data_IF_619236313325
#
_entry.id   IF_619236313325
#
_cell.length_a   1.000
_cell.length_b   1.000
_cell.length_c   1.000
_cell.angle_alpha   90.00
_cell.angle_beta   90.00
_cell.angle_gamma   90.00
#
_symmetry.space_group_name_H-M   'P 1'
#
loop_
_entity.id
_entity.type
_entity.pdbx_description
1 polymer ?
#
# COMPACT_ATOMS: atom_id res chain seq x y z
N UNK A 1 23.45 -3.86 -6.74
CA UNK A 1 23.76 -2.77 -6.22
C UNK A 1 24.88 -2.02 -6.70
N UNK A 2 24.40 -0.76 -6.46
CA UNK A 2 26.03 -0.66 -7.68
C UNK A 2 27.35 -0.36 -6.60
N UNK A 3 27.13 0.22 -5.43
CA UNK A 3 27.82 0.54 -4.30
C UNK A 3 28.45 -0.78 -3.90
N UNK A 4 27.55 -1.96 -3.79
CA UNK A 4 28.25 -3.57 -3.24
C UNK A 4 29.20 -4.23 -4.36
N UNK A 5 28.42 -3.55 -5.74
CA UNK A 5 29.26 -4.16 -7.14
C UNK A 5 30.58 -3.51 -7.45
N UNK A 6 30.71 -2.57 -6.97
CA UNK A 6 31.58 -1.49 -7.12
C UNK A 6 32.52 -2.30 -5.55
N UNK A 7 32.43 -3.19 -4.32
CA UNK A 7 33.30 -3.87 -3.85
C UNK A 7 32.88 -2.73 -2.34
N UNK A 8 31.90 -1.61 -2.18
CA UNK A 8 32.18 -1.18 -1.19
C UNK A 8 30.50 -1.41 -0.36
N UNK A 9 30.79 -1.33 1.25
CA UNK A 9 29.96 -1.54 2.04
C UNK A 9 29.11 -0.52 2.69
N UNK A 10 27.90 -0.32 1.99
CA UNK A 10 27.14 0.65 2.18
C UNK A 10 26.62 0.66 3.77
N UNK A 11 26.52 0.22 4.49
CA UNK A 11 26.41 0.26 5.80
C UNK A 11 27.96 0.74 6.50
N UNK A 12 29.07 0.83 6.10
CA UNK A 12 30.27 1.37 6.54
C UNK A 12 30.19 3.12 6.55
N UNK A 13 30.22 3.76 6.89
CA UNK A 13 29.42 4.91 7.25
C UNK A 13 31.18 5.79 7.39
N UNK A 14 32.13 4.78 7.66
CA UNK A 14 33.50 5.65 7.81
C UNK A 14 34.43 6.14 6.66
N UNK A 15 34.99 4.41 6.13
CA UNK A 15 35.05 4.77 4.61
C UNK A 15 34.16 4.80 3.62
N UNK A 16 32.86 3.92 3.80
CA UNK A 16 32.38 3.62 2.04
C UNK A 16 31.47 4.88 2.06
N UNK A 17 31.47 5.72 2.68
CA UNK A 17 30.51 6.35 2.73
C UNK A 17 30.76 7.58 1.50
N UNK A 18 32.14 7.65 0.98
CA UNK A 18 32.12 8.46 -0.12
C UNK A 18 31.96 8.01 -1.93
N UNK A 19 32.07 6.66 -1.73
CA UNK A 19 31.63 5.77 -2.71
C UNK A 19 30.12 5.99 -2.79
N UNK A 20 29.14 5.72 -1.57
CA UNK A 20 28.39 5.75 -1.53
C UNK A 20 27.50 7.21 -1.97
N UNK A 21 28.06 8.06 -1.50
CA UNK A 21 27.63 9.58 -2.02
C UNK A 21 28.10 9.99 -3.30
N UNK A 22 29.12 9.54 -3.92
CA UNK A 22 29.53 9.40 -5.54
C UNK A 22 28.51 8.91 -6.14
N UNK A 23 28.23 7.67 -6.11
CA UNK A 23 26.61 6.59 -6.84
C UNK A 23 25.24 7.49 -6.65
N UNK A 24 25.22 7.91 -5.71
CA UNK A 24 23.86 8.57 -5.04
C UNK A 24 23.91 9.66 -6.14
N UNK A 25 25.45 11.04 -5.37
CA UNK A 25 25.16 12.16 -6.65
C UNK A 25 25.63 12.03 -8.13
N UNK A 26 26.06 11.03 -8.57
CA UNK A 26 26.09 11.00 -10.34
C UNK A 26 24.57 10.45 -10.49
N UNK A 27 23.70 9.77 -9.83
CA UNK A 27 22.00 9.47 -10.24
C UNK A 27 21.45 10.57 -10.18
N UNK A 28 21.96 11.28 -8.92
CA UNK A 28 21.17 12.39 -8.61
C UNK A 28 21.03 13.68 -9.89
N UNK A 29 22.18 13.37 -10.53
CA UNK A 29 22.92 14.29 -11.51
C UNK A 29 22.52 14.39 -12.91
N UNK A 30 22.19 12.52 -13.17
CA UNK A 30 21.88 12.18 -14.42
C UNK A 30 20.47 12.80 -14.13
N UNK A 31 19.78 12.19 -13.02
CA UNK A 31 17.96 12.87 -13.03
C UNK A 31 17.96 14.11 -13.01
N UNK A 32 18.86 14.96 -12.61
CA UNK A 32 18.89 16.82 -12.86
C UNK A 32 19.07 16.79 -14.29
N UNK A 33 20.00 15.83 -15.10
CA UNK A 33 20.05 16.50 -16.55
C UNK A 33 18.84 15.86 -17.42
N UNK A 34 18.37 14.93 -16.93
CA UNK A 34 17.43 14.57 -17.92
C UNK A 34 15.92 15.43 -17.57
N UNK A 35 16.21 15.79 -16.36
CA UNK A 35 15.46 16.81 -15.75
C UNK A 35 15.36 18.14 -16.45
N UNK A 36 16.04 18.56 -15.98
CA UNK A 36 16.43 20.10 -16.95
C UNK A 36 16.18 20.01 -18.63
N UNK A 37 16.90 19.26 -19.17
CA UNK A 37 16.74 19.10 -20.57
C UNK A 37 15.02 19.05 -20.73
N UNK A 38 13.92 18.04 -20.23
CA UNK A 38 13.01 17.78 -20.20
C UNK A 38 11.85 19.24 -19.77
N UNK A 39 12.15 20.10 -18.77
CA UNK A 39 11.14 21.08 -18.42
C UNK A 39 11.90 21.64 -16.89
N UNK A 40 12.65 22.18 -17.64
CA UNK A 40 13.61 23.17 -16.10
C UNK A 40 13.10 23.93 -15.40
N UNK A 41 11.69 24.39 -15.64
CA UNK A 41 11.06 25.43 -15.01
C UNK A 41 10.59 24.30 -13.60
N UNK A 42 9.32 22.92 -13.92
CA UNK A 42 9.00 22.32 -13.75
C UNK A 42 9.31 21.20 -12.77
N UNK A 43 10.69 20.91 -13.48
CA UNK A 43 11.19 20.15 -12.85
C UNK A 43 12.35 20.71 -11.72
N UNK A 44 12.61 21.96 -11.82
CA UNK A 44 13.03 22.23 -10.33
C UNK A 44 12.23 22.95 -9.57
N UNK A 45 10.76 23.10 -9.31
CA UNK A 45 10.07 23.02 -8.32
C UNK A 45 10.00 21.95 -7.97
N UNK A 46 9.70 20.87 -8.77
CA UNK A 46 9.03 19.51 -8.36
C UNK A 46 10.58 19.10 -7.38
N UNK A 47 11.70 18.99 -7.64
CA UNK A 47 12.79 18.86 -7.53
C UNK A 47 13.01 19.72 -6.00
N UNK A 48 12.84 20.87 -5.80
CA UNK A 48 12.79 21.66 -4.32
C UNK A 48 12.08 21.63 -3.60
N UNK A 49 10.79 21.21 -3.92
CA UNK A 49 9.07 20.50 -3.44
C UNK A 49 9.47 19.75 -2.68
N UNK A 50 10.43 18.29 -3.61
CA UNK A 50 10.31 17.13 -2.80
C UNK A 50 11.71 17.12 -1.87
N UNK A 51 13.03 18.00 -2.37
CA UNK A 51 13.95 17.90 -1.72
C UNK A 51 13.68 18.70 -0.16
N UNK A 52 12.80 20.36 -0.31
CA UNK A 52 12.54 20.73 1.23
C UNK A 52 11.55 19.23 2.25
N UNK A 53 10.34 18.92 1.68
CA UNK A 53 9.61 17.62 2.24
C UNK A 53 11.14 16.50 2.78
N UNK A 54 11.64 16.14 2.11
CA UNK A 54 12.83 15.13 2.41
C UNK A 54 13.79 15.29 3.39
N UNK A 55 14.24 16.27 3.20
CA UNK A 55 15.12 17.25 4.15
C UNK A 55 14.95 17.76 5.49
N UNK A 56 13.52 18.05 5.40
CA UNK A 56 12.68 18.68 6.85
C UNK A 56 12.23 17.11 7.62
N UNK A 57 11.85 15.96 7.00
CA UNK A 57 11.32 14.66 7.60
C UNK A 57 12.85 14.01 8.09
N UNK A 58 13.40 14.05 7.05
CA UNK A 58 14.59 13.08 7.25
C UNK A 58 15.17 13.31 8.27
N UNK A 59 15.75 14.66 8.77
CA UNK A 59 16.29 15.34 9.44
C UNK A 59 15.88 15.85 11.05
N UNK A 60 14.74 14.87 11.12
CA UNK A 60 13.77 14.90 12.22
C UNK A 60 13.78 16.37 12.64
N UNK A 61 13.35 17.37 11.64
CA UNK A 61 13.14 18.84 11.50
C UNK A 61 14.17 19.44 12.27
N UNK A 62 15.33 18.86 11.42
CA UNK A 62 16.33 19.39 11.46
C UNK A 62 17.55 19.45 12.76
N UNK A 63 16.75 18.36 13.32
CA UNK A 63 17.44 17.95 14.52
C UNK A 63 18.63 16.79 14.72
N UNK A 64 18.59 16.16 13.49
CA UNK A 64 19.24 14.87 13.09
C UNK A 64 19.89 15.61 11.50
N UNK A 65 21.08 16.48 11.59
CA UNK A 65 21.79 16.33 10.16
C UNK A 65 22.58 15.19 9.48
N UNK A 66 22.56 14.03 10.07
CA UNK A 66 23.53 12.59 9.14
C UNK A 66 21.87 12.19 8.62
N UNK A 67 20.59 12.39 9.11
CA UNK A 67 19.57 11.95 8.45
C UNK A 67 19.31 11.65 6.98
N UNK A 68 19.69 12.69 6.11
CA UNK A 68 20.00 12.30 4.96
C UNK A 68 20.70 11.73 4.31
N UNK A 69 21.61 11.53 5.25
CA UNK A 69 23.08 10.27 4.57
C UNK A 69 21.95 8.73 5.31
N UNK A 70 21.66 9.04 6.16
CA UNK A 70 21.16 7.37 6.39
C UNK A 70 19.85 6.69 5.79
N UNK A 71 19.19 8.09 5.34
CA UNK A 71 17.19 8.08 4.84
C UNK A 71 17.74 7.75 3.38
N UNK A 72 19.19 8.23 2.16
CA UNK A 72 19.12 7.87 0.93
C UNK A 72 20.10 6.51 0.70
N UNK A 73 20.97 6.20 1.69
CA UNK A 73 22.49 5.27 1.32
C UNK A 73 21.55 4.49 2.21
N UNK A 74 21.43 4.59 3.79
CA UNK A 74 21.20 3.73 4.98
C UNK A 74 20.40 2.92 5.05
N UNK A 75 19.06 3.11 4.69
CA UNK A 75 17.75 2.59 4.72
C UNK A 75 18.18 1.60 3.56
N UNK A 76 18.85 1.84 2.30
CA UNK A 76 18.76 1.07 0.84
C UNK A 76 19.95 -0.07 1.26
N UNK A 77 20.85 0.46 1.97
CA UNK A 77 22.04 -0.60 2.26
C UNK A 77 22.14 -1.78 3.84
N UNK A 78 20.78 -1.29 4.49
CA UNK A 78 20.15 -2.31 5.79
C UNK A 78 19.35 -3.06 4.96
N UNK A 79 18.18 -2.43 4.36
CA UNK A 79 17.51 -3.48 3.61
C UNK A 79 18.39 -4.34 2.82
N UNK A 80 19.24 -4.10 1.77
CA UNK A 80 20.14 -5.30 1.29
C UNK A 80 20.29 -6.21 2.17
N UNK A 81 21.31 -6.00 3.21
CA UNK A 81 22.16 -7.09 3.75
C UNK A 81 20.87 -7.86 4.59
N UNK A 82 19.72 -7.44 4.79
CA UNK A 82 18.64 -8.40 5.46
C UNK A 82 17.75 -9.36 4.31
N UNK A 83 18.02 -9.12 3.16
CA UNK A 83 17.72 -10.21 2.15
C UNK A 83 18.42 -11.50 2.72
N UNK A 84 19.59 -11.62 2.66
CA UNK A 84 20.20 -13.47 3.12
C UNK A 84 19.26 -13.71 4.16
N UNK A 85 19.35 -12.80 5.35
CA UNK A 85 18.45 -13.51 6.48
C UNK A 85 17.15 -13.66 6.78
N UNK A 86 16.39 -12.73 5.74
CA UNK A 86 14.97 -13.38 5.49
C UNK A 86 14.13 -13.59 7.00
N UNK A 87 14.22 -12.45 7.22
CA UNK A 87 13.72 -12.14 8.98
C UNK A 87 12.21 -12.36 8.47
N UNK A 88 11.71 -13.54 9.71
CA UNK A 88 10.40 -13.94 9.84
C UNK A 88 9.78 -14.74 8.74
N UNK A 89 10.46 -15.21 8.19
CA UNK A 89 10.49 -16.48 7.31
C UNK A 89 8.93 -15.88 6.11
N UNK A 90 8.79 -14.92 5.95
CA UNK A 90 7.22 -15.12 5.96
C UNK A 90 7.28 -15.55 3.96
N UNK A 91 5.97 -15.87 3.65
CA UNK A 91 5.67 -16.87 2.73
C UNK A 91 5.72 -15.96 1.27
N UNK A 92 5.82 -16.52 0.37
CA UNK A 92 5.69 -16.11 -1.18
C UNK A 92 4.39 -15.24 -1.27
N UNK A 93 3.00 -15.48 -0.68
CA UNK A 93 2.19 -14.66 -0.74
C UNK A 93 1.73 -13.53 0.53
N UNK A 94 2.78 -13.48 1.13
CA UNK A 94 2.88 -12.36 1.91
C UNK A 94 2.12 -10.81 1.65
N UNK A 95 2.58 -10.07 0.57
CA UNK A 95 1.91 -8.91 0.16
C UNK A 95 0.37 -9.32 -0.29
N UNK A 96 0.17 -10.20 -1.37
CA UNK A 96 -1.42 -10.54 -1.42
C UNK A 96 -2.21 -10.49 -0.44
N UNK A 97 -2.00 -10.96 0.93
CA UNK A 97 -2.67 -10.97 2.43
C UNK A 97 -2.46 -9.59 2.87
N UNK A 98 -1.10 -9.02 2.97
CA UNK A 98 -1.06 -7.82 3.88
C UNK A 98 -1.67 -6.57 3.13
N UNK A 99 -1.27 -6.28 2.05
CA UNK A 99 -1.92 -5.24 0.82
C UNK A 99 -3.53 -4.80 0.79
N UNK A 100 -4.19 -6.24 0.26
CA UNK A 100 -5.54 -5.88 0.39
C UNK A 100 -6.46 -6.04 1.92
N UNK A 101 -5.46 -6.26 2.65
CA UNK A 101 -6.05 -6.12 4.00
C UNK A 101 -6.27 -4.50 4.99
N UNK A 102 -4.89 -3.72 4.44
CA UNK A 102 -4.51 -2.92 4.64
C UNK A 102 -4.58 -1.29 4.19
N UNK A 103 -4.31 -1.93 2.65
CA UNK A 103 -4.35 -1.28 1.40
C UNK A 103 -5.46 -0.90 0.59
N UNK A 104 -6.47 -1.26 0.59
CA UNK A 104 -7.65 -1.31 -0.31
C UNK A 104 -7.73 -0.69 -0.78
N UNK A 105 -8.17 0.83 0.00
CA UNK A 105 -8.20 2.17 -0.79
C UNK A 105 -7.35 2.26 -2.30
N UNK A 106 -6.11 2.27 -2.03
CA UNK A 106 -5.34 2.34 -3.19
C UNK A 106 -5.22 1.32 -4.17
N UNK A 107 -5.44 -0.06 -3.74
CA UNK A 107 -5.29 -1.33 -4.49
C UNK A 107 -7.04 -0.95 -5.48
N UNK A 108 -7.99 -0.44 -4.68
CA UNK A 108 -9.09 -0.43 -5.78
C UNK A 108 -8.82 0.56 -6.61
N UNK A 109 -8.68 1.88 -6.65
CA UNK A 109 -8.26 2.71 -6.88
C UNK A 109 -7.24 2.70 -8.25
N UNK A 110 -6.67 1.59 -7.86
CA UNK A 110 -5.36 1.51 -9.05
C UNK A 110 -5.92 0.57 -10.56
N UNK A 111 -6.95 -0.35 -10.00
CA UNK A 111 -7.23 -1.23 -10.84
C UNK A 111 -8.02 -0.63 -12.05
N UNK A 112 -8.27 0.66 -12.34
CA UNK A 112 -8.66 0.71 -13.80
C UNK A 112 -7.88 1.91 -14.41
N UNK A 113 -6.71 1.70 -13.78
CA UNK A 113 -5.51 2.37 -14.56
C UNK A 113 -5.05 0.95 -15.14
N UNK A 114 -4.81 -0.25 -13.94
CA UNK A 114 -4.24 -1.85 -14.84
C UNK A 114 -4.92 -1.70 -15.53
N UNK A 115 -6.26 -1.98 -15.55
CA UNK A 115 -7.16 -2.63 -16.44
C UNK A 115 -7.43 -1.65 -18.16
N UNK A 116 -6.80 -0.61 -17.77
CA UNK A 116 -6.54 0.30 -19.49
C UNK A 116 -5.53 -0.05 -19.94
N UNK A 117 -4.33 -0.44 -19.18
CA UNK A 117 -3.12 -0.41 -19.71
C UNK A 117 -3.02 -1.82 -19.70
N UNK A 118 -4.23 -3.19 -19.53
CA UNK A 118 -4.04 -4.80 -20.36
C UNK A 118 -4.97 -4.64 -20.76
N UNK A 119 -6.13 -4.28 -21.05
CA UNK A 119 -7.15 -3.94 -21.72
C UNK A 119 -7.20 -3.32 -23.47
N UNK A 120 -6.74 -3.32 -24.42
CA UNK A 120 -6.41 -2.44 -25.59
C UNK A 120 -6.72 -3.35 -26.71
N UNK A 121 -7.62 -2.27 -27.46
CA UNK A 121 -8.34 -2.63 -29.09
C UNK A 121 -6.63 -3.42 -29.96
N UNK A 122 -5.43 -2.84 -29.45
CA UNK A 122 -4.54 -2.88 -30.69
C UNK A 122 -3.89 -4.55 -30.55
N UNK A 123 -3.87 -4.77 -31.89
CA UNK A 123 -3.01 -6.17 -31.76
C UNK A 123 -2.11 -6.22 -30.90
N UNK A 124 -0.64 -5.79 -30.71
CA UNK A 124 0.09 -6.05 -30.32
C UNK A 124 -0.11 -6.27 -28.55
N UNK A 125 -1.08 -5.72 -28.05
CA UNK A 125 -1.86 -5.57 -26.80
C UNK A 125 -2.29 -6.59 -25.98
N UNK A 126 -3.21 -6.59 -27.63
CA UNK A 126 -3.69 -8.82 -27.33
C UNK A 126 -2.74 -9.46 -27.42
N UNK A 127 -1.80 -9.76 -28.17
CA UNK A 127 -0.64 -10.65 -28.59
C UNK A 127 -0.12 -10.72 -26.99
N UNK A 128 -0.05 -9.56 -26.33
CA UNK A 128 1.10 -9.47 -25.16
C UNK A 128 -0.44 -9.88 -23.91
N UNK A 129 -1.08 -9.48 -24.17
CA UNK A 129 -2.25 -9.83 -22.80
C UNK A 129 -2.33 -11.35 -22.86
N UNK A 130 -2.84 -12.21 -23.82
CA UNK A 130 -2.81 -13.14 -24.15
C UNK A 130 -1.66 -14.12 -24.01
N UNK A 131 -0.15 -13.77 -24.21
CA UNK A 131 1.01 -13.97 -24.13
C UNK A 131 1.33 -14.20 -22.43
N UNK A 132 0.50 -13.14 -21.86
CA UNK A 132 0.74 -13.34 -20.24
C UNK A 132 0.00 -13.74 -19.58
N UNK A 133 -1.57 -14.19 -19.81
CA UNK A 133 -2.18 -14.89 -19.64
C UNK A 133 -1.78 -16.70 -19.80
N UNK A 134 -1.15 -17.33 -20.55
CA UNK A 134 -0.92 -18.55 -21.06
C UNK A 134 0.18 -18.72 -19.72
N UNK A 135 1.23 -17.59 -19.96
CA UNK A 135 2.59 -17.49 -19.42
C UNK A 135 2.02 -17.94 -17.54
N UNK A 136 1.54 -17.39 -17.10
CA UNK A 136 0.62 -17.56 -15.87
C UNK A 136 -0.19 -18.64 -15.39
N UNK A 137 -0.75 -18.68 -16.45
CA UNK A 137 -1.80 -20.21 -16.23
C UNK A 137 -0.74 -21.51 -16.78
N UNK A 138 0.61 -21.56 -17.35
CA UNK A 138 1.47 -22.51 -17.40
C UNK A 138 2.10 -22.75 -16.27
N UNK A 139 3.02 -21.24 -15.51
CA UNK A 139 3.25 -21.11 -14.02
C UNK A 139 2.51 -22.03 -13.11
N UNK A 140 1.27 -21.41 -13.11
CA UNK A 140 0.76 -21.67 -11.69
C UNK A 140 -0.21 -23.49 -12.10
N UNK A 141 -0.42 -23.54 -13.11
CA UNK A 141 -0.90 -25.01 -13.46
C UNK A 141 0.02 -25.98 -13.14
N UNK A 142 1.52 -25.85 -13.67
CA UNK A 142 2.23 -27.01 -13.09
C UNK A 142 2.98 -26.54 -11.82
N UNK A 143 2.49 -25.36 -11.17
CA UNK A 143 2.96 -25.53 -9.59
C UNK A 143 2.16 -26.32 -9.28
N UNK A 144 0.61 -26.38 -9.38
CA UNK A 144 -0.37 -27.07 -8.65
C UNK A 144 0.04 -28.70 -9.32
N UNK A 145 0.12 -28.75 -10.20
CA UNK A 145 0.40 -30.56 -10.26
C UNK A 145 1.62 -31.26 -9.80
N UNK A 146 2.29 -30.32 -9.11
CA UNK A 146 3.66 -30.98 -8.36
C UNK A 146 3.50 -31.20 -7.19
N UNK A 147 2.54 -30.49 -6.32
CA UNK A 147 2.44 -30.70 -5.01
C UNK A 147 2.57 -30.23 -4.21
N UNK A 148 2.76 -29.21 -2.78
CA UNK A 148 3.17 -28.87 -2.09
C UNK A 148 5.11 -29.28 -1.84
N UNK A 149 5.37 -30.65 -1.91
CA UNK A 149 6.37 -31.13 -0.92
C UNK A 149 7.51 -31.23 -2.30
N UNK A 150 7.30 -31.24 -3.63
CA UNK A 150 8.55 -30.86 -4.78
C UNK A 150 10.03 -29.90 -4.54
N UNK A 151 10.63 -30.11 -3.56
CA UNK A 151 11.68 -29.58 -3.46
C UNK A 151 12.47 -28.77 -4.10
N UNK A 152 12.28 -29.82 -5.52
CA UNK A 152 13.16 -29.25 -6.70
C UNK A 152 12.78 -28.20 -7.45
N UNK A 153 13.72 -26.65 -7.15
CA UNK A 153 13.14 -26.19 -8.36
C UNK A 153 13.68 -26.75 -9.87
N UNK A 154 13.19 -26.99 -10.37
CA UNK A 154 13.73 -27.32 -11.64
C UNK A 154 14.03 -26.50 -12.78
N UNK A 155 14.82 -26.10 -13.06
CA UNK A 155 15.57 -24.75 -14.16
C UNK A 155 14.00 -24.62 -15.18
N UNK A 156 13.22 -25.16 -15.49
CA UNK A 156 11.81 -25.39 -16.34
C UNK A 156 10.72 -24.15 -14.95
N UNK A 157 10.83 -24.27 -14.26
CA UNK A 157 9.88 -23.47 -13.33
C UNK A 157 10.09 -21.75 -12.88
N UNK A 158 11.55 -22.19 -12.84
CA UNK A 158 11.89 -20.60 -12.68
C UNK A 158 12.16 -19.85 -13.92
N UNK A 159 12.23 -20.70 -14.98
CA UNK A 159 12.55 -20.15 -16.45
C UNK A 159 10.88 -19.59 -16.91
N UNK A 160 10.13 -20.57 -16.65
CA UNK A 160 8.30 -20.21 -16.44
C UNK A 160 7.94 -19.43 -15.47
N UNK A 161 8.80 -19.27 -14.43
CA UNK A 161 8.33 -17.94 -13.76
C UNK A 161 8.96 -16.55 -14.80
N UNK A 162 10.09 -16.75 -14.58
CA UNK A 162 10.94 -15.50 -15.10
C UNK A 162 9.93 -15.12 -15.89
N UNK A 163 9.79 -16.04 -17.90
CA UNK A 163 8.72 -15.19 -18.44
C UNK A 163 7.73 -14.99 -18.28
N UNK A 164 6.64 -15.24 -17.17
CA UNK A 164 5.41 -14.36 -16.73
C UNK A 164 5.92 -13.69 -16.24
N UNK A 165 6.37 -13.47 -15.64
CA UNK A 165 7.13 -12.20 -14.72
C UNK A 165 7.36 -11.21 -15.88
N UNK A 166 8.27 -11.44 -16.96
CA UNK A 166 8.79 -10.53 -17.69
C UNK A 166 7.07 -10.37 -18.78
N UNK A 167 6.62 -10.96 -19.33
CA UNK A 167 5.73 -10.70 -19.99
C UNK A 167 4.44 -9.82 -19.17
N UNK A 168 4.20 -10.14 -18.25
CA UNK A 168 3.28 -9.47 -17.19
C UNK A 168 4.28 -7.88 -17.56
N UNK A 169 5.17 -7.49 -17.31
CA UNK A 169 6.31 -6.43 -17.40
C UNK A 169 5.95 -5.47 -18.61
N UNK A 170 6.23 -5.96 -19.91
CA UNK A 170 5.72 -5.70 -20.89
C UNK A 170 4.81 -5.54 -21.53
N UNK A 171 3.56 -6.34 -20.79
CA UNK A 171 2.45 -5.57 -21.34
C UNK A 171 1.99 -4.38 -20.88
N UNK A 172 2.27 -4.19 -19.16
CA UNK A 172 1.91 -3.65 -18.62
C UNK A 172 2.82 -2.20 -19.36
N UNK A 173 3.91 -2.12 -19.27
CA UNK A 173 4.79 -1.18 -19.91
C UNK A 173 4.41 -0.86 -21.15
N UNK A 174 3.66 -1.93 -22.31
CA UNK A 174 3.59 -1.29 -23.73
C UNK A 174 2.11 -0.73 -23.29
N UNK A 175 1.52 -1.48 -22.78
CA UNK A 175 -0.31 -1.18 -22.40
C UNK A 175 -0.06 0.15 -21.90
N UNK A 176 0.09 0.86 -20.93
CA UNK A 176 0.35 2.39 -20.69
C UNK A 176 1.16 3.13 -21.46
N UNK A 177 2.08 3.04 -22.20
CA UNK A 177 2.53 3.35 -23.34
C UNK A 177 1.51 3.91 -24.79
N UNK A 178 1.10 2.77 -24.69
CA UNK A 178 0.18 2.84 -25.81
C UNK A 178 -1.16 4.13 -25.29
N UNK A 179 -2.05 3.47 -24.25
CA UNK A 179 -2.98 4.48 -23.20
C UNK A 179 -2.82 5.58 -23.34
N UNK A 180 -1.29 6.32 -22.88
CA UNK A 180 -1.48 7.16 -22.35
C UNK A 180 -0.17 8.62 -23.00
N UNK A 181 0.79 7.96 -23.74
CA UNK A 181 1.96 8.38 -24.33
C UNK A 181 2.05 9.30 -25.61
N UNK A 182 0.46 8.69 -26.54
CA UNK A 182 -0.29 9.17 -27.57
C UNK A 182 -0.52 10.34 -27.04
N UNK A 183 -1.28 10.70 -25.58
CA UNK A 183 -1.93 11.67 -25.19
C UNK A 183 -0.77 12.86 -24.29
N UNK A 184 0.85 12.58 -24.78
CA UNK A 184 1.73 13.48 -23.93
C UNK A 184 1.74 12.73 -22.23
N UNK A 185 0.95 11.78 -22.05
CA UNK A 185 0.89 11.68 -20.19
C UNK A 185 2.24 10.55 -20.05
N UNK A 186 3.24 10.85 -20.79
CA UNK A 186 4.18 9.94 -20.35
C UNK A 186 4.17 9.07 -19.04
N UNK A 187 4.22 10.05 -17.87
CA UNK A 187 4.01 9.31 -16.34
C UNK A 187 2.76 9.22 -15.87
N UNK A 188 2.00 8.62 -16.79
CA UNK A 188 0.72 7.81 -16.25
C UNK A 188 1.20 6.75 -16.89
N UNK A 189 1.39 6.66 -18.05
CA UNK A 189 1.84 5.20 -18.92
C UNK A 189 3.03 4.53 -18.69
N UNK A 190 3.95 5.10 -17.23
CA UNK A 190 4.70 4.46 -16.52
C UNK A 190 3.94 3.79 -15.07
N UNK A 191 3.12 4.61 -15.14
CA UNK A 191 2.69 3.53 -13.44
C UNK A 191 1.70 2.47 -13.57
N UNK A 192 1.31 1.89 -14.53
CA UNK A 192 1.07 0.50 -14.34
C UNK A 192 2.12 -0.72 -14.33
N UNK A 193 2.99 -0.11 -15.45
CA UNK A 193 4.38 -1.28 -15.18
C UNK A 193 5.03 -0.44 -13.64
N UNK A 194 5.04 0.71 -12.90
CA UNK A 194 5.27 0.67 -11.93
C UNK A 194 4.92 0.04 -10.28
N UNK A 195 3.48 -0.11 -10.49
CA UNK A 195 2.81 -0.71 -9.69
C UNK A 195 2.82 -2.07 -10.03
N UNK A 196 3.19 -2.60 -10.85
CA UNK A 196 3.59 -3.83 -11.21
C UNK A 196 4.69 -4.68 -10.90
N UNK A 197 5.69 -3.91 -11.19
CA UNK A 197 7.13 -4.01 -10.85
C UNK A 197 7.52 -4.06 -9.41
N UNK A 198 6.99 -2.66 -8.52
CA UNK A 198 6.88 -3.11 -7.31
C UNK A 198 6.02 -4.47 -6.32
N UNK A 199 4.80 -4.86 -7.13
CA UNK A 199 4.58 -6.11 -6.33
C UNK A 199 5.36 -7.38 -6.79
N UNK A 200 5.83 -7.89 -7.85
CA UNK A 200 6.82 -8.49 -8.37
C UNK A 200 8.39 -8.12 -7.06
N UNK A 201 9.06 -7.56 -7.24
CA UNK A 201 9.92 -7.29 -6.98
C UNK A 201 10.23 -7.11 -5.26
N UNK A 202 8.69 -6.83 -4.53
CA UNK A 202 8.99 -7.08 -2.93
C UNK A 202 8.26 -8.20 -3.12
N UNK A 203 7.41 -9.40 -3.55
CA UNK A 203 7.09 -10.27 -3.32
C UNK A 203 7.93 -11.57 -4.10
N UNK A 204 9.16 -11.52 -4.32
CA UNK A 204 10.26 -11.65 -4.55
C UNK A 204 11.57 -11.84 -3.51
N UNK A 205 11.49 -10.27 -2.94
CA UNK A 205 12.68 -10.07 -2.36
C UNK A 205 12.43 -11.22 -1.01
N UNK A 206 13.70 -11.52 -0.40
CA UNK A 206 13.80 -12.18 0.49
C UNK A 206 13.48 -11.66 2.03
N UNK A 207 13.87 -10.53 2.34
CA UNK A 207 13.30 -9.67 3.43
C UNK A 207 11.46 -9.55 3.09
N UNK A 208 10.69 -9.91 3.39
CA UNK A 208 9.57 -9.35 3.24
C UNK A 208 8.78 -8.61 4.97
N UNK A 209 8.50 -7.02 5.37
CA UNK A 209 7.85 -6.54 6.61
C UNK A 209 7.00 -6.27 5.70
N UNK A 210 5.77 -5.16 6.90
CA UNK A 210 5.09 -4.59 6.60
C UNK A 210 4.99 -2.99 6.18
N UNK A 211 6.13 -2.45 6.73
CA UNK A 211 6.51 -1.34 6.43
C UNK A 211 7.25 -1.29 5.11
N UNK A 212 7.43 -2.72 4.17
CA UNK A 212 7.63 -2.46 2.75
C UNK A 212 6.20 -2.43 1.80
N UNK A 213 5.06 -2.54 2.35
CA UNK A 213 4.28 -2.28 1.82
C UNK A 213 3.52 -0.87 0.95
N UNK A 214 4.71 0.37 1.44
CA UNK A 214 4.59 1.38 1.17
C UNK A 214 5.09 1.90 -0.27
N UNK A 215 5.96 1.07 -0.79
CA UNK A 215 7.01 1.18 -1.93
C UNK A 215 5.45 0.36 -2.70
N UNK A 216 4.67 -0.44 -2.30
CA UNK A 216 3.68 -1.38 -3.34
C UNK A 216 2.25 0.21 -3.19
N UNK A 217 1.91 0.61 -2.39
CA UNK A 217 0.88 1.30 -2.15
C UNK A 217 1.22 2.80 -2.71
N UNK A 218 2.59 3.35 -2.71
CA UNK A 218 2.90 4.89 -2.88
C UNK A 218 2.59 5.04 -4.78
N UNK A 219 2.55 4.22 -5.49
CA UNK A 219 2.30 3.95 -6.73
C UNK A 219 1.12 3.36 -7.31
N UNK A 220 0.18 2.73 -6.54
CA UNK A 220 -1.49 2.94 -6.30
C UNK A 220 -1.97 4.12 -6.32
N UNK A 221 -1.20 4.71 -4.93
CA UNK A 221 -2.40 5.98 -4.49
C UNK A 221 -2.04 6.91 -5.67
N UNK A 222 -1.05 6.96 -6.33
CA UNK A 222 -0.86 8.52 -7.48
C UNK A 222 -1.73 7.70 -8.56
N UNK A 223 -1.68 6.60 -8.91
CA UNK A 223 -2.71 6.19 -9.94
C UNK A 223 -4.38 5.76 -9.66
N UNK A 224 -4.87 6.10 -8.30
CA UNK A 224 -5.86 6.34 -8.26
C UNK A 224 -6.53 7.33 -7.92
N UNK A 225 -5.49 8.52 -7.83
CA UNK A 225 -5.48 9.99 -7.36
C UNK A 225 -5.87 10.66 -9.03
N UNK A 226 -4.86 10.17 -9.95
CA UNK A 226 -5.31 10.16 -11.43
C UNK A 226 -6.17 9.73 -11.89
N UNK A 227 -6.76 8.47 -11.49
CA UNK A 227 -8.33 8.46 -12.04
C UNK A 227 -8.96 8.83 -11.60
N UNK A 228 -9.36 9.22 -10.05
CA UNK A 228 -10.73 10.01 -9.20
C UNK A 228 -10.89 11.50 -10.03
N UNK A 229 -9.17 11.84 -10.06
CA UNK A 229 -9.78 13.27 -10.80
C UNK A 229 -9.78 13.13 -12.22
N UNK A 230 -9.75 12.17 -12.76
CA UNK A 230 -10.57 11.89 -14.36
C UNK A 230 -12.21 11.69 -14.21
N UNK A 231 -12.52 11.11 -13.30
CA UNK A 231 -13.79 10.83 -12.81
C UNK A 231 -14.33 12.32 -12.03
N UNK A 232 -14.00 12.97 -10.89
CA UNK A 232 -14.49 14.18 -10.51
C UNK A 232 -14.54 15.04 -11.72
N UNK A 233 -13.81 15.27 -12.99
CA UNK A 233 -13.71 16.21 -13.87
C UNK A 233 -14.25 16.13 -14.32
N UNK A 234 -15.06 15.04 -15.07
CA UNK A 234 -16.08 14.62 -16.02
C UNK A 234 -17.86 14.25 -15.01
N UNK A 235 -17.50 15.73 -14.16
CA UNK A 235 -19.02 15.50 -13.38
C UNK A 235 -19.17 17.06 -13.60
N UNK A 236 -19.67 17.42 -14.28
CA UNK A 236 -20.42 19.27 -14.56
C UNK A 236 -20.73 19.46 -13.06
N UNK A 237 -20.66 19.93 -12.04
CA UNK A 237 -21.06 20.14 -10.35
C UNK A 237 -21.73 21.01 -10.56
N UNK A 238 -21.90 22.11 -10.82
CA UNK A 238 -22.78 23.28 -11.25
C UNK A 238 -24.31 22.53 -11.16
N UNK A 239 -24.19 22.09 -12.52
CA UNK A 239 -25.83 21.98 -12.88
C UNK A 239 -25.89 19.88 -12.05
N UNK A 240 -24.98 19.46 -11.73
CA UNK A 240 -25.23 18.26 -10.95
C UNK A 240 -25.99 19.05 -9.51
N UNK A 241 -25.62 19.51 -8.80
CA UNK A 241 -25.55 20.37 -7.44
C UNK A 241 -27.29 20.46 -7.68
N UNK A 242 -27.45 21.57 -8.73
CA UNK A 242 -28.97 21.93 -9.37
C UNK A 242 -29.96 20.67 -9.49
N UNK A 243 -29.71 19.69 -9.94
CA UNK A 243 -29.86 18.62 -10.02
C UNK A 243 -30.29 17.65 -9.21
N UNK A 244 -29.86 17.75 -7.87
CA UNK A 244 -29.79 16.78 -6.97
C UNK A 244 -28.63 15.87 -6.55
N UNK A 245 -27.37 16.31 -6.87
CA UNK A 245 -26.68 15.59 -6.60
C UNK A 245 -25.90 14.87 -5.21
N UNK A 246 -26.67 15.97 -4.37
CA UNK A 246 -26.56 15.77 -2.37
C UNK A 246 -27.80 14.55 -2.45
N UNK A 247 -28.78 14.33 -3.42
CA UNK A 247 -29.24 13.62 -2.95
C UNK A 247 -29.23 12.23 -3.25
N UNK A 248 -28.23 12.21 -4.56
CA UNK A 248 -27.70 11.08 -5.00
C UNK A 248 -26.33 10.53 -4.26
N UNK A 249 -25.71 11.39 -3.60
CA UNK A 249 -24.93 10.89 -2.29
C UNK A 249 -25.72 9.86 -1.14
N UNK A 250 -26.64 11.07 -0.52
CA UNK A 250 -27.24 10.57 0.44
C UNK A 250 -27.92 9.10 0.52
N UNK A 251 -28.37 8.84 -0.95
CA UNK A 251 -29.44 7.95 -0.76
C UNK A 251 -28.74 6.76 -1.28
N UNK A 252 -26.70 7.03 -2.39
CA UNK A 252 -25.65 6.14 -2.16
C UNK A 252 -25.53 5.28 -0.54
N UNK A 253 -25.69 6.45 0.34
CA UNK A 253 -25.24 6.08 1.91
C UNK A 253 -26.27 4.94 2.14
N UNK A 254 -27.90 5.70 2.18
CA UNK A 254 -28.72 5.00 3.01
C UNK A 254 -29.06 3.51 2.24
N UNK A 255 -28.28 3.61 0.33
CA UNK A 255 -28.84 2.33 -0.09
C UNK A 255 -27.57 0.99 0.71
N UNK A 256 -26.19 1.53 0.69
CA UNK A 256 -25.42 0.52 1.11
C UNK A 256 -25.66 0.10 2.76
N UNK A 257 -26.16 1.27 3.46
CA UNK A 257 -26.64 0.93 4.75
C UNK A 257 -27.35 -0.14 5.00
N UNK A 258 -28.51 0.22 4.06
CA UNK A 258 -29.85 -1.51 3.62
C UNK A 258 -29.14 -2.58 3.10
N UNK A 259 -28.02 -2.23 2.43
CA UNK A 259 -27.05 -3.80 1.37
C UNK A 259 -26.28 -4.20 2.86
N UNK A 260 -25.96 -3.26 3.53
CA UNK A 260 -25.38 -4.18 4.45
C UNK A 260 -25.75 -4.49 5.78
N UNK A 261 -27.38 -4.09 5.69
CA UNK A 261 -27.98 -4.82 6.58
C UNK A 261 -28.78 -6.21 6.21
N UNK A 262 -28.80 -6.04 4.77
CA UNK A 262 -29.51 -7.51 4.24
C UNK A 262 -27.92 -8.41 4.10
N UNK A 263 -26.88 -7.86 3.82
CA UNK A 263 -25.83 -8.78 3.81
C UNK A 263 -25.17 -9.80 5.33
N UNK A 264 -25.57 -9.06 6.49
CA UNK A 264 -25.22 -8.87 7.88
C UNK A 264 -26.14 -9.69 8.40
N UNK A 265 -27.28 -9.44 8.44
CA UNK A 265 -28.33 -10.32 8.86
C UNK A 265 -28.69 -11.55 8.47
N UNK A 266 -29.11 -12.49 9.28
CA UNK A 266 -29.35 -14.20 9.39
C UNK A 266 -31.27 -14.33 9.16
N UNK A 267 -31.89 -13.86 8.86
CA UNK A 267 -33.09 -14.35 8.78
C UNK A 267 -33.34 -16.11 8.76
N UNK A 268 -34.44 -16.09 9.50
CA UNK A 268 -35.63 -17.17 9.64
C UNK A 268 -34.22 -18.33 10.14
N UNK A 269 -33.56 -18.12 11.11
CA UNK A 269 -32.60 -19.06 12.26
C UNK A 269 -33.49 -19.87 12.65
N UNK A 270 -34.68 -18.56 14.08
CA UNK A 270 -35.06 -19.59 14.97
C UNK A 270 -36.40 -18.54 15.26
N UNK A 271 -37.12 -18.95 16.03
CA UNK A 271 -38.95 -18.54 16.34
C UNK A 271 -37.97 -17.04 18.05
N UNK A 272 -36.83 -17.12 18.38
CA UNK A 272 -36.17 -16.42 19.38
C UNK A 272 -36.59 -15.07 19.46
N UNK A 273 -36.84 -14.01 20.17
CA UNK A 273 -37.13 -12.97 19.87
C UNK A 273 -36.09 -12.54 19.10
N UNK A 274 -34.45 -12.64 19.17
CA UNK A 274 -33.41 -12.86 18.18
C UNK A 274 -33.78 -13.05 17.34
N UNK A 275 -33.69 -14.19 17.12
CA UNK A 275 -34.31 -13.99 15.56
C UNK A 275 -35.72 -14.13 14.42
N UNK A 276 -36.23 -12.94 15.67
CA UNK A 276 -37.21 -12.38 14.99
C UNK A 276 -36.73 -11.42 14.98
N UNK A 277 -36.35 -10.35 15.29
CA UNK A 277 -35.17 -9.20 15.11
C UNK A 277 -34.33 -9.19 14.21
N UNK A 278 -33.95 -9.94 13.90
CA UNK A 278 -33.05 -10.56 12.70
C UNK A 278 -33.41 -10.53 11.39
N UNK A 279 -34.78 -11.01 11.50
CA UNK A 279 -35.42 -11.36 10.29
C UNK A 279 -36.23 -9.75 9.80
N UNK A 280 -36.60 -9.46 10.75
CA UNK A 280 -36.93 -7.83 10.96
C UNK A 280 -36.18 -7.12 10.21
N UNK A 281 -35.00 -7.13 11.38
CA UNK A 281 -34.01 -5.83 10.21
C UNK A 281 -33.93 -6.47 9.24
N UNK A 282 -33.35 -7.43 8.49
CA UNK A 282 -33.87 -8.21 7.26
C UNK A 282 -34.61 -7.47 6.01
N UNK A 283 -35.83 -7.67 6.40
CA UNK A 283 -37.20 -6.95 5.82
C UNK A 283 -37.06 -5.14 5.97
N UNK A 284 -37.11 -5.25 6.83
CA UNK A 284 -36.79 -3.65 6.89
C UNK A 284 -35.53 -3.15 5.72
N UNK A 285 -34.64 -4.14 5.82
CA UNK A 285 -33.10 -3.47 4.75
C UNK A 285 -33.50 -3.77 3.60
N UNK A 286 -34.34 -4.86 3.17
CA UNK A 286 -34.93 -5.11 1.41
C UNK A 286 -35.79 -4.03 1.33
N UNK A 287 -36.93 -3.31 2.09
CA UNK A 287 -37.74 -2.50 2.24
C UNK A 287 -37.06 -1.20 1.67
N UNK A 288 -35.77 -0.70 2.53
CA UNK A 288 -35.03 0.40 2.46
C UNK A 288 -34.26 0.82 1.19
N UNK A 289 -33.74 -0.80 0.75
CA UNK A 289 -32.98 -0.66 -0.52
C UNK A 289 -33.75 -0.72 -1.66
N UNK A 290 -34.81 -1.36 -1.89
CA UNK A 290 -35.54 -1.40 -2.88
C UNK A 290 -36.51 0.00 -3.07
N UNK A 291 -36.93 0.89 -1.54
CA UNK A 291 -37.39 2.43 -1.84
C UNK A 291 -36.30 3.43 -2.53
N UNK A 292 -34.48 3.24 -1.64
CA UNK A 292 -33.53 3.73 -2.00
C UNK A 292 -33.19 3.43 -3.63
N UNK A 293 -33.50 2.43 -4.47
CA UNK A 293 -33.02 2.01 -5.64
C UNK A 293 -33.87 2.21 -6.44
N UNK A 294 -35.41 2.69 -6.10
CA UNK A 294 -36.66 3.61 -7.25
C UNK A 294 -36.39 4.82 -6.95
N UNK A 295 -35.31 5.25 -5.72
CA UNK A 295 -35.37 7.29 -5.79
C UNK A 295 -34.32 7.06 -6.30
N UNK A 296 -32.80 6.57 -6.63
CA UNK A 296 -31.77 6.72 -7.19
C UNK A 296 -32.00 6.37 -8.92
N UNK A 297 -33.33 5.84 -9.05
CA UNK A 297 -33.16 5.36 -10.67
C UNK A 297 -34.66 6.75 -11.28
N UNK A 298 -34.79 7.54 -10.57
CA UNK A 298 -35.87 8.78 -10.91
C UNK A 298 -34.66 9.46 -11.17
N UNK A 299 -34.04 9.78 -9.89
CA UNK A 299 -33.22 10.86 -9.97
C UNK A 299 -31.91 10.47 -10.98
N UNK A 300 -31.55 9.10 -11.49
CA UNK A 300 -30.98 8.83 -12.43
C UNK A 300 -31.49 9.46 -14.14
N UNK A 301 -32.98 9.94 -14.00
CA UNK A 301 -33.77 10.76 -15.32
C UNK A 301 -33.41 12.38 -15.28
N UNK A 302 -32.86 12.67 -14.34
CA UNK A 302 -32.78 14.22 -14.02
C UNK A 302 -31.47 14.34 -14.34
N UNK A 303 -30.51 13.61 -13.31
CA UNK A 303 -28.89 13.79 -13.51
C UNK A 303 -28.50 13.15 -14.72
N UNK A 304 -28.84 12.31 -15.48
CA UNK A 304 -28.41 11.17 -16.27
C UNK A 304 -27.68 9.92 -15.41
N UNK A 305 -27.56 8.97 -15.80
CA UNK A 305 -27.14 8.06 -15.39
C UNK A 305 -25.66 7.29 -15.08
N UNK A 306 -25.11 8.62 -16.16
CA UNK A 306 -23.38 8.54 -15.88
C UNK A 306 -23.17 9.27 -14.82
N UNK A 307 -23.83 10.57 -14.36
CA UNK A 307 -23.32 11.55 -13.44
C UNK A 307 -24.16 11.04 -12.47
N UNK A 308 -24.59 10.08 -12.15
CA UNK A 308 -25.45 9.24 -11.40
C UNK A 308 -24.13 8.39 -10.48
N UNK A 309 -24.03 7.47 -11.36
CA UNK A 309 -22.94 6.76 -11.08
C UNK A 309 -21.44 7.03 -11.46
N UNK A 310 -20.94 8.19 -10.89
CA UNK A 310 -19.87 9.00 -10.70
C UNK A 310 -20.11 9.61 -9.39
N UNK A 311 -21.53 10.09 -9.06
CA UNK A 311 -21.76 10.73 -7.68
C UNK A 311 -21.38 9.30 -7.00
N UNK A 312 -22.29 8.59 -6.90
CA UNK A 312 -22.64 7.19 -6.07
C UNK A 312 -21.16 6.62 -6.00
N UNK A 313 -19.98 6.42 -6.99
CA UNK A 313 -18.85 5.93 -7.08
C UNK A 313 -17.86 6.48 -6.09
N UNK A 314 -17.97 7.89 -6.49
CA UNK A 314 -17.31 8.95 -5.68
C UNK A 314 -17.56 8.86 -3.88
N UNK A 315 -19.26 8.89 -3.68
CA UNK A 315 -19.41 8.47 -2.25
C UNK A 315 -19.20 7.64 -1.66
N UNK A 316 -18.88 6.20 -2.41
CA UNK A 316 -18.13 5.26 -1.85
C UNK A 316 -16.53 5.11 -1.52
N UNK A 317 -15.72 5.77 -2.64
CA UNK A 317 -14.83 6.65 -2.43
C UNK A 317 -14.18 7.44 -1.06
N UNK A 318 -15.37 8.13 -0.82
CA UNK A 318 -15.03 8.82 0.37
C UNK A 318 -15.68 8.11 1.75
N UNK A 319 -16.82 6.92 1.24
CA UNK A 319 -16.94 6.67 2.78
C UNK A 319 -15.51 5.23 3.18
N UNK A 320 -14.81 4.82 1.75
CA UNK A 320 -14.03 4.00 2.28
C UNK A 320 -12.55 4.79 2.85
N UNK A 321 -12.77 6.28 2.11
CA UNK A 321 -11.41 7.13 2.59
C UNK A 321 -11.81 7.30 3.76
N UNK A 322 -13.01 7.57 4.79
CA UNK A 322 -13.33 7.73 6.04
C UNK A 322 -13.10 6.61 6.67
N UNK A 323 -13.20 5.19 6.40
CA UNK A 323 -12.70 4.28 6.89
C UNK A 323 -11.74 4.06 7.93
N UNK A 324 -10.86 4.25 6.03
CA UNK A 324 -9.14 4.06 6.38
C UNK A 324 -8.62 5.29 7.49
N UNK A 325 -9.00 6.42 7.35
CA UNK A 325 -8.82 7.44 8.39
C UNK A 325 -9.15 7.09 9.53
N UNK A 326 -10.28 6.09 9.75
CA UNK A 326 -10.44 6.27 10.99
C UNK A 326 -9.70 4.80 11.84
N UNK A 327 -9.74 3.54 10.43
CA UNK A 327 -9.06 2.49 10.97
C UNK A 327 -7.70 2.57 11.56
N UNK A 328 -6.95 3.51 10.55
CA UNK A 328 -5.22 3.90 10.45
C UNK A 328 -5.13 4.57 11.70
N UNK A 329 -6.18 5.59 12.17
CA UNK A 329 -6.01 6.18 13.89
C UNK A 329 -6.22 5.48 14.67
N UNK A 330 -7.34 4.16 14.86
CA UNK A 330 -7.43 3.45 16.14
C UNK A 330 -6.04 2.72 15.57
N UNK A 331 -5.67 2.45 14.92
CA UNK A 331 -4.02 1.17 14.98
C UNK A 331 -3.18 1.74 15.49
N UNK A 332 -2.56 3.50 14.99
CA UNK A 332 -1.85 4.25 15.35
C UNK A 332 -2.01 4.65 16.98
N UNK A 333 -2.84 5.01 17.43
CA UNK A 333 -3.09 6.20 18.22
C UNK A 333 -3.97 5.08 19.71
N UNK A 334 -5.24 4.58 19.17
CA UNK A 334 -6.03 3.63 20.35
C UNK A 334 -5.62 2.12 20.83
N UNK A 335 -5.30 1.40 19.94
CA UNK A 335 -4.88 -0.02 19.84
C UNK A 335 -3.11 -0.25 19.46
N UNK A 336 -2.47 0.98 20.01
CA UNK A 336 -0.96 0.79 19.46
C UNK A 336 -0.05 -0.20 20.57
N UNK A 337 -0.96 -0.28 21.96
CA UNK A 337 -0.02 -1.35 22.42
C UNK A 337 -0.08 -2.68 22.36
N UNK A 338 -1.07 -3.14 21.36
CA UNK A 338 -1.51 -4.67 20.97
C UNK A 338 -1.66 -5.06 19.64
N UNK A 339 -0.80 -6.30 20.23
CA UNK A 339 -0.32 -7.05 18.79
C UNK A 339 -1.59 -7.64 18.34
N UNK A 340 -2.32 -7.31 18.08
CA UNK A 340 -3.63 -7.79 17.07
C UNK A 340 -3.89 -7.72 15.60
N UNK A 341 -2.88 -6.95 15.26
CA UNK A 341 -2.58 -6.65 13.62
C UNK A 341 -1.63 -7.28 13.19
N UNK A 342 -1.68 -7.65 11.41
CA UNK A 342 -0.50 -8.53 10.94
C UNK A 342 0.44 -7.09 10.70
N UNK A 343 0.35 -5.71 10.82
CA UNK A 343 1.01 -4.94 11.19
C UNK A 343 2.14 -4.82 12.05
N UNK A 344 1.80 -5.50 13.01
CA UNK A 344 2.96 -5.73 13.74
C UNK A 344 3.83 -7.00 13.30
N UNK A 345 5.35 -6.63 13.43
CA UNK A 345 6.47 -7.30 13.44
C UNK A 345 7.14 -7.72 14.82
N UNK A 346 7.67 -6.81 15.25
CA UNK A 346 8.34 -7.23 16.43
C UNK A 346 7.43 -6.45 17.83
N UNK A 347 6.32 -6.98 18.19
CA UNK A 347 5.80 -5.99 19.36
C UNK A 347 5.61 -6.89 20.59
N UNK A 348 5.52 -6.08 22.29
CA UNK A 348 4.83 -6.75 23.24
C UNK A 348 3.91 -6.45 23.29
N UNK A 349 3.49 -7.02 24.34
CA UNK A 349 2.07 -7.03 25.19
C UNK A 349 2.40 -5.63 26.05
N UNK A 350 1.28 -4.62 26.58
CA UNK A 350 1.84 -3.49 27.26
C UNK A 350 2.28 -3.55 28.61
N UNK A 351 2.36 -4.70 28.65
CA UNK A 351 3.35 -5.15 30.29
C UNK A 351 4.83 -4.29 30.23
N UNK A 352 5.27 -5.01 29.83
CA UNK A 352 6.99 -4.27 29.37
C UNK A 352 6.55 -2.34 29.77
N UNK A 353 5.69 -1.70 28.89
CA UNK A 353 5.60 -0.77 29.70
C UNK A 353 4.97 -0.26 30.60
N UNK A 354 4.56 -0.93 31.74
CA UNK A 354 4.18 -0.59 32.84
C UNK A 354 5.03 -1.01 33.73
N UNK A 355 5.96 -2.72 33.60
CA UNK A 355 7.04 -2.82 34.15
C UNK A 355 8.08 -1.49 34.37
N UNK A 356 8.53 -1.05 32.92
CA UNK A 356 9.70 0.29 33.25
C UNK A 356 8.95 1.16 33.65
N UNK A 357 7.37 1.52 33.83
CA UNK A 357 7.09 2.38 34.35
C UNK A 357 7.26 2.27 36.14
N UNK A 358 7.35 0.72 36.86
CA UNK A 358 7.59 0.69 38.23
C UNK A 358 8.86 0.72 38.72
N UNK A 359 9.70 0.16 38.10
CA UNK A 359 11.20 0.14 37.45
C UNK A 359 11.74 1.25 37.79
N UNK A 360 11.18 2.28 37.10
CA UNK A 360 11.25 4.07 37.09
C UNK A 360 11.50 4.26 38.85
N UNK A 361 10.13 4.87 38.78
CA UNK A 361 9.48 5.03 40.58
C UNK A 361 10.30 4.18 41.18
N UNK A 362 10.77 2.75 41.27
CA UNK A 362 11.36 2.21 42.31
C UNK A 362 12.60 2.50 42.52
N UNK A 363 13.57 3.07 41.30
CA UNK A 363 14.74 3.54 40.97
C UNK A 363 14.69 4.42 42.01
N UNK A 364 13.80 5.89 41.68
CA UNK A 364 13.61 7.23 42.07
C UNK A 364 13.65 6.97 43.51
N UNK A 365 12.92 6.51 44.06
CA UNK A 365 12.22 6.12 45.34
C UNK A 365 13.27 5.65 46.26
N UNK A 366 14.40 4.95 45.35
CA UNK A 366 15.43 3.80 46.46
C UNK A 366 16.77 4.30 45.88
N UNK A 367 17.29 4.59 45.27
CA UNK A 367 18.77 4.95 44.57
C UNK A 367 18.93 5.78 43.83
N UNK A 368 17.54 6.83 43.54
CA UNK A 368 17.74 7.91 42.55
C UNK A 368 17.66 7.77 41.05
N UNK A 369 17.03 8.27 40.38
CA UNK A 369 17.33 8.10 39.01
C UNK A 369 17.70 7.62 38.17
N UNK A 370 17.13 6.47 37.03
CA UNK A 370 18.13 5.34 36.78
C UNK A 370 19.35 4.89 37.00
N UNK A 371 18.73 4.65 38.47
CA UNK A 371 20.28 3.99 39.30
C UNK A 371 20.48 2.78 39.07
N UNK A 372 19.30 2.21 39.88
CA UNK A 372 18.69 0.77 39.74
C UNK A 372 19.55 -0.40 38.94
N UNK A 373 20.19 -1.18 39.48
CA UNK A 373 20.64 -2.20 39.11
C UNK A 373 19.43 -3.27 38.71
N UNK A 374 19.45 -3.58 37.44
CA UNK A 374 18.30 -5.07 36.62
C UNK A 374 19.09 -5.50 36.07
N UNK A 375 18.37 -7.14 36.00
CA UNK A 375 19.10 -8.16 36.08
C UNK A 375 18.22 -8.94 35.01
N UNK A 376 18.00 -8.79 33.59
CA UNK A 376 17.16 -9.67 32.95
C UNK A 376 18.14 -10.90 32.04
N UNK A 377 16.90 -12.07 31.91
CA UNK A 377 17.67 -13.55 30.98
C UNK A 377 17.49 -13.49 29.43
N UNK A 378 18.07 -14.00 28.68
CA UNK A 378 17.62 -14.18 27.02
C UNK A 378 16.07 -14.34 26.51
N UNK A 379 15.86 -14.87 27.87
CA UNK A 379 14.41 -15.52 27.75
C UNK A 379 13.24 -14.21 27.62
N UNK A 380 13.71 -13.07 28.38
CA UNK A 380 13.07 -11.62 28.45
C UNK A 380 13.83 -10.40 27.83
N UNK A 381 15.04 -11.35 27.02
CA UNK A 381 15.93 -10.37 26.39
C UNK A 381 14.74 -9.28 25.71
N UNK A 382 13.64 -9.20 24.67
CA UNK A 382 12.88 -8.51 23.48
C UNK A 382 11.72 -8.01 23.87
N UNK A 383 11.50 -7.13 24.73
CA UNK A 383 12.20 -5.91 24.27
C UNK A 383 13.15 -5.13 25.28
N UNK A 384 13.07 -5.53 26.41
CA UNK A 384 13.72 -4.63 27.77
C UNK A 384 14.61 -4.59 27.05
N UNK A 385 15.86 -5.36 26.57
CA UNK A 385 17.43 -4.37 25.96
C UNK A 385 16.95 -3.43 25.74
N UNK A 386 15.85 -3.13 24.82
CA UNK A 386 15.96 -1.45 24.14
C UNK A 386 16.20 -0.66 25.08
N UNK A 387 14.72 -1.28 26.20
CA UNK A 387 14.19 -0.19 27.14
C UNK A 387 15.27 -0.21 28.21
N UNK A 388 16.35 -1.29 28.77
CA UNK A 388 16.92 -1.14 29.68
C UNK A 388 18.55 -0.53 29.12
N UNK A 389 18.79 -0.17 27.85
CA UNK A 389 20.03 0.23 27.23
C UNK A 389 20.91 1.21 27.96
N UNK A 390 19.88 2.52 28.28
CA UNK A 390 20.26 3.09 28.99
C UNK A 390 20.12 3.30 31.00
N UNK A 391 20.55 2.26 30.90
CA UNK A 391 20.61 1.40 32.99
C UNK A 391 21.31 0.76 32.86
N UNK A 392 22.03 0.95 34.01
CA UNK A 392 23.43 0.77 35.08
C UNK A 392 23.20 -1.00 35.12
#
# INVERSE_FOLDING_TARGET
>A
FLIKALGYDPLNYTTGIMASFSVVAALVGVAAVVGLLWNARRWLVAAAIFTGIFVVFFTTFFTNGQGVATGVVGSLGHWLSQQEVARGGQPWYYYLLVTPLYEFLPLLLSIPVLFRAFVQRNRVSIVLLIATLVSIGLWLGLGVLRGEGGTESSLVNDGLRAIALMLIFLTAAWGGLNAHARRGQYFVAFLPFLILFNWIAYTIAGEKMPWLVTHISLPMCIAGGYWLGTVVERVEWRTAWRRGALWAGLLTVVFIAALMGVLRSQPFQDRSLAGLSNTSQWLAALVVGGVTIFLLAKLAGRLGTRTLLRISGLTVVLLLGLWTVRTSYALSFINQNYVNEYLFYAHASPDPLMDMREIEDISRRTVGDKQLRIAYDDDASWPFNWYLSTWP
#
